data_IF_819029291278
#
_entry.id   IF_819029291278
#
_cell.length_a   1.000
_cell.length_b   1.000
_cell.length_c   1.000
_cell.angle_alpha   90.00
_cell.angle_beta   90.00
_cell.angle_gamma   90.00
#
_symmetry.space_group_name_H-M   'P 1'
#
loop_
_entity.id
_entity.type
_entity.pdbx_description
1 polymer ?
#
# COMPACT_ATOMS: atom_id res chain seq x y z
N UNK A 1 22.74 0.00 6.08
CA UNK A 1 22.73 -0.83 5.56
C UNK A 1 22.74 -2.12 5.46
N UNK A 2 23.30 -2.69 7.10
CA UNK A 2 22.58 -3.94 7.20
C UNK A 2 21.21 -3.86 7.50
N UNK A 3 20.36 -2.96 7.92
CA UNK A 3 18.93 -3.58 8.05
C UNK A 3 18.41 -3.29 6.85
N UNK A 4 18.97 -3.05 5.57
CA UNK A 4 18.28 -3.12 4.47
C UNK A 4 18.94 -4.67 3.95
N UNK A 5 19.66 -5.03 4.31
CA UNK A 5 20.58 -6.68 3.96
C UNK A 5 19.62 -7.41 4.77
N UNK A 6 18.87 -7.12 5.71
CA UNK A 6 17.54 -7.94 6.84
C UNK A 6 16.50 -8.18 5.85
N UNK A 7 15.93 -7.23 5.54
CA UNK A 7 14.42 -6.80 5.08
C UNK A 7 14.40 -7.44 3.34
N UNK A 8 15.38 -7.19 2.66
CA UNK A 8 15.45 -7.51 1.46
C UNK A 8 16.94 -8.76 0.95
N UNK A 9 16.84 -10.11 1.49
CA UNK A 9 17.43 -11.04 1.48
C UNK A 9 17.77 -11.68 0.11
N UNK A 10 17.36 -10.99 -1.17
CA UNK A 10 17.15 -11.20 -2.37
C UNK A 10 18.20 -10.46 -3.02
N UNK A 11 18.31 -9.14 -2.33
CA UNK A 11 19.47 -7.98 -3.32
C UNK A 11 20.70 -8.20 -2.64
N UNK A 12 21.72 -8.06 -3.44
CA UNK A 12 22.95 -7.86 -2.96
C UNK A 12 23.45 -6.08 -3.06
N UNK A 13 24.35 -5.88 -2.13
CA UNK A 13 24.89 -4.84 -1.99
C UNK A 13 26.56 -4.59 -1.35
N UNK A 14 27.04 -3.46 -2.35
CA UNK A 14 28.21 -3.32 -2.19
C UNK A 14 28.95 -1.88 -1.93
N UNK A 15 29.07 -2.08 -0.61
CA UNK A 15 29.33 -0.46 -0.06
C UNK A 15 30.84 0.06 -0.02
N UNK A 16 31.52 0.64 -0.58
CA UNK A 16 32.98 1.35 -0.85
C UNK A 16 32.88 2.86 -0.43
N UNK A 17 33.68 2.92 0.93
CA UNK A 17 33.78 3.62 1.53
C UNK A 17 35.33 4.62 1.16
N UNK A 18 35.82 5.72 0.58
CA UNK A 18 36.87 5.44 -0.20
C UNK A 18 37.26 7.46 0.44
N UNK A 19 38.46 7.35 1.16
CA UNK A 19 39.24 7.86 1.87
C UNK A 19 40.51 7.99 0.62
N UNK A 20 41.42 9.72 1.26
CA UNK A 20 41.85 10.54 0.68
C UNK A 20 43.69 9.33 1.11
N UNK A 21 43.43 8.72 2.18
CA UNK A 21 44.56 7.25 2.64
C UNK A 21 43.55 6.32 2.36
N UNK A 22 44.67 5.36 1.74
CA UNK A 22 43.70 4.17 0.95
C UNK A 22 43.69 3.30 2.12
N UNK A 23 44.20 3.16 2.95
CA UNK A 23 44.27 2.35 4.43
C UNK A 23 42.57 2.52 4.85
N UNK A 24 42.14 3.61 4.94
CA UNK A 24 40.88 4.35 5.38
C UNK A 24 39.96 3.56 4.44
N UNK A 25 40.00 2.80 3.76
CA UNK A 25 39.46 2.39 2.55
C UNK A 25 38.36 1.59 2.83
N UNK A 26 36.94 1.04 2.96
CA UNK A 26 36.43 0.26 3.61
C UNK A 26 35.52 -0.16 2.36
N UNK A 27 35.18 -1.83 2.44
CA UNK A 27 34.35 -1.87 1.63
C UNK A 27 33.76 -3.44 2.36
N UNK A 28 32.32 -3.15 2.39
CA UNK A 28 31.57 -3.98 2.97
C UNK A 28 30.76 -4.34 1.80
N UNK A 29 30.08 -6.61 1.97
CA UNK A 29 29.23 -6.79 0.96
C UNK A 29 28.45 -7.45 1.67
N UNK A 30 27.34 -7.24 1.23
CA UNK A 30 25.81 -8.00 1.53
C UNK A 30 25.60 -8.82 0.45
N UNK A 31 26.41 -10.47 0.65
CA UNK A 31 25.49 -10.95 -0.76
C UNK A 31 23.71 -11.64 -0.48
N UNK A 32 23.52 -11.84 -1.67
CA UNK A 32 22.16 -12.22 -2.04
C UNK A 32 22.11 -13.83 -1.03
N UNK A 33 20.44 -13.47 -0.57
CA UNK A 33 20.33 -15.17 -0.01
C UNK A 33 19.28 -16.04 -0.72
N UNK A 34 18.50 -15.21 -1.12
CA UNK A 34 17.50 -16.38 -1.98
C UNK A 34 17.10 -15.39 -3.28
N UNK A 35 16.78 -16.02 -4.55
CA UNK A 35 16.16 -15.29 -5.72
C UNK A 35 14.70 -15.29 -5.91
N UNK A 36 14.02 -15.56 -4.38
CA UNK A 36 12.42 -15.47 -4.52
C UNK A 36 12.55 -13.99 -4.07
N UNK A 37 11.79 -13.07 -4.85
CA UNK A 37 11.37 -11.76 -4.75
C UNK A 37 9.61 -12.03 -4.15
N UNK A 38 9.28 -10.88 -3.23
CA UNK A 38 7.72 -10.73 -2.93
C UNK A 38 6.74 -10.46 -4.19
N UNK A 39 6.15 -10.21 -4.03
CA UNK A 39 5.14 -10.06 -4.91
C UNK A 39 5.06 -8.89 -5.17
N UNK A 40 5.21 -8.43 -6.72
CA UNK A 40 5.04 -6.75 -7.06
C UNK A 40 3.97 -6.44 -6.64
N UNK A 41 3.78 -5.46 -5.85
CA UNK A 41 2.71 -4.16 -5.81
C UNK A 41 2.39 -4.28 -6.95
N UNK A 42 0.60 -3.84 -7.02
CA UNK A 42 -0.18 -3.67 -8.09
C UNK A 42 -0.85 -2.37 -7.83
N UNK A 43 -0.82 -1.41 -8.99
CA UNK A 43 -1.50 0.09 -9.09
C UNK A 43 -3.23 -0.54 -8.30
N UNK A 44 -3.72 0.25 -7.65
CA UNK A 44 -5.31 -0.31 -6.95
C UNK A 44 -5.86 1.15 -7.05
N UNK A 45 -6.97 1.17 -7.54
CA UNK A 45 -8.00 2.52 -7.56
C UNK A 45 -8.41 3.29 -6.32
N UNK A 46 -8.93 3.85 -6.02
CA UNK A 46 -9.04 4.69 -4.58
C UNK A 46 -10.09 3.84 -3.77
N UNK A 47 -9.80 3.59 -2.72
CA UNK A 47 -11.39 3.01 -1.34
C UNK A 47 -11.95 4.46 -1.75
N UNK A 48 -13.71 4.17 -1.61
CA UNK A 48 -14.30 5.52 -1.25
C UNK A 48 -14.13 6.38 0.04
N UNK A 49 -14.22 5.30 1.15
CA UNK A 49 -13.44 5.70 2.20
C UNK A 49 -12.11 6.87 2.98
N UNK A 50 -11.78 6.46 1.95
CA UNK A 50 -10.09 6.89 1.73
C UNK A 50 -9.97 8.14 0.82
N UNK A 51 -10.92 8.89 0.07
CA UNK A 51 -10.94 10.03 -0.94
C UNK A 51 -11.53 11.26 0.19
N UNK A 52 -10.45 12.26 -0.12
CA UNK A 52 -11.04 13.98 0.04
C UNK A 52 -11.70 14.60 -1.40
N UNK A 53 -12.16 15.66 -0.83
CA UNK A 53 -12.51 16.60 -1.68
C UNK A 53 -11.51 16.65 -3.11
N UNK A 54 -10.68 16.87 -2.45
CA UNK A 54 -9.38 17.45 -3.99
C UNK A 54 -9.38 16.65 -4.21
N UNK A 55 -8.71 15.35 -4.38
CA UNK A 55 -8.91 13.72 -4.91
C UNK A 55 -9.84 13.28 -5.69
N UNK A 56 -11.47 13.80 -5.25
CA UNK A 56 -12.65 13.76 -6.20
C UNK A 56 -12.55 14.60 -7.07
N UNK A 57 -12.26 16.06 -7.09
CA UNK A 57 -11.79 16.82 -8.08
C UNK A 57 -11.25 16.90 -9.16
N UNK A 58 -9.75 16.22 -8.78
CA UNK A 58 -9.23 15.89 -9.47
C UNK A 58 -9.36 14.75 -10.55
N UNK A 59 -10.19 13.62 -9.89
CA UNK A 59 -10.62 12.03 -10.47
C UNK A 59 -11.31 12.69 -11.62
N UNK A 60 -12.13 13.66 -11.02
CA UNK A 60 -13.48 14.10 -12.37
C UNK A 60 -12.87 15.11 -13.20
N UNK A 61 -11.50 15.76 -13.43
CA UNK A 61 -10.92 16.49 -14.47
C UNK A 61 -10.47 15.25 -15.43
N UNK A 62 -9.90 14.18 -14.53
CA UNK A 62 -9.16 13.33 -14.75
C UNK A 62 -9.48 12.04 -15.70
N UNK A 63 -11.23 11.89 -15.47
CA UNK A 63 -11.93 10.58 -16.23
C UNK A 63 -11.96 10.52 -17.48
N UNK A 64 -12.67 9.33 -18.05
CA UNK A 64 -12.97 9.48 -19.11
C UNK A 64 -14.32 9.34 -19.03
N UNK A 65 -14.98 9.11 -17.88
CA UNK A 65 -16.47 8.99 -17.73
C UNK A 65 -17.29 9.76 -17.84
N UNK A 66 -18.44 9.46 -19.06
CA UNK A 66 -19.51 10.92 -19.28
C UNK A 66 -20.21 10.94 -18.16
N UNK A 67 -20.62 10.11 -16.99
CA UNK A 67 -21.70 9.80 -16.14
C UNK A 67 -21.31 9.54 -14.86
N UNK A 68 -21.87 9.84 -13.74
CA UNK A 68 -21.94 9.12 -12.46
C UNK A 68 -21.92 8.54 -12.09
N UNK A 69 -22.79 7.53 -12.70
CA UNK A 69 -23.12 6.30 -12.21
C UNK A 69 -21.89 4.92 -12.92
N UNK A 70 -21.05 5.53 -13.94
CA UNK A 70 -19.85 4.94 -14.94
C UNK A 70 -18.58 5.37 -13.62
N UNK A 71 -18.70 6.78 -13.01
CA UNK A 71 -17.27 7.42 -12.33
C UNK A 71 -17.39 6.27 -11.37
N UNK A 72 -18.68 6.60 -10.48
CA UNK A 72 -18.36 5.93 -8.99
C UNK A 72 -18.31 3.94 -9.63
N UNK A 73 -18.95 3.65 -10.29
CA UNK A 73 -18.16 2.24 -10.41
C UNK A 73 -16.84 1.98 -10.99
N UNK A 74 -16.43 2.69 -11.84
CA UNK A 74 -14.53 2.85 -12.37
C UNK A 74 -13.89 3.40 -11.75
N UNK A 75 -13.84 4.48 -10.90
CA UNK A 75 -12.93 4.65 -10.82
C UNK A 75 -12.59 5.24 -8.63
N UNK A 76 -13.80 4.30 -8.64
CA UNK A 76 -13.39 3.74 -6.99
C UNK A 76 -13.38 2.08 -6.93
N UNK A 77 -12.67 1.46 -5.85
CA UNK A 77 -12.66 -0.02 -5.67
C UNK A 77 -14.12 -0.54 -5.05
N UNK A 78 -14.57 -1.69 -4.96
CA UNK A 78 -15.83 -1.54 -4.19
C UNK A 78 -16.87 -1.38 -4.68
N UNK A 79 -17.25 -0.43 -5.79
CA UNK A 79 -18.17 0.23 -5.85
C UNK A 79 -19.05 -0.81 -7.22
N UNK A 80 -20.16 -1.60 -6.57
CA UNK A 80 -20.71 -2.22 -8.13
C UNK A 80 -21.86 -1.40 -8.64
N UNK A 81 -22.29 -1.86 -9.64
CA UNK A 81 -23.38 -1.00 -10.49
C UNK A 81 -24.33 -0.83 -9.81
N UNK A 82 -24.48 -1.88 -9.00
CA UNK A 82 -25.63 -1.36 -8.13
C UNK A 82 -25.82 -0.68 -6.93
N UNK A 83 -24.69 -1.27 -6.54
CA UNK A 83 -24.18 -0.06 -5.03
C UNK A 83 -24.32 1.52 -5.43
N UNK A 84 -23.79 1.71 -6.31
CA UNK A 84 -23.80 2.95 -7.38
C UNK A 84 -25.15 3.43 -7.30
N UNK A 85 -25.76 2.65 -7.66
CA UNK A 85 -27.52 3.54 -8.33
C UNK A 85 -28.02 3.70 -6.76
N UNK A 86 -28.07 3.18 -6.00
CA UNK A 86 -28.35 3.17 -4.17
C UNK A 86 -27.53 4.84 -3.81
N UNK A 87 -26.40 4.64 -3.87
CA UNK A 87 -25.48 5.74 -3.27
C UNK A 87 -26.15 6.93 -4.02
N UNK A 88 -26.31 7.14 -5.29
CA UNK A 88 -26.89 7.88 -6.23
C UNK A 88 -28.38 8.57 -5.65
N UNK A 89 -29.42 7.48 -5.32
CA UNK A 89 -30.32 7.59 -4.84
C UNK A 89 -30.38 8.24 -3.22
N UNK A 90 -29.44 8.14 -2.36
CA UNK A 90 -29.28 8.45 -1.34
C UNK A 90 -28.29 9.71 -1.15
N UNK A 91 -28.18 10.38 -2.14
CA UNK A 91 -27.06 11.96 -2.58
C UNK A 91 -28.35 12.68 -2.70
N UNK A 92 -29.55 12.47 -3.28
CA UNK A 92 -30.91 13.39 -3.39
C UNK A 92 -31.45 13.63 -4.55
N UNK A 93 -32.12 14.40 -4.86
CA UNK A 93 -32.98 14.34 -6.40
C UNK A 93 -32.22 15.04 -7.46
N UNK A 94 -31.13 16.20 -6.84
CA UNK A 94 -30.14 16.62 -7.53
C UNK A 94 -28.85 16.00 -8.24
N UNK A 95 -29.07 14.54 -8.42
CA UNK A 95 -28.26 13.75 -8.93
C UNK A 95 -29.01 12.45 -9.16
N UNK A 96 -28.46 12.05 -10.52
CA UNK A 96 -29.17 11.01 -11.70
C UNK A 96 -28.20 10.28 -11.72
N UNK A 97 -28.49 9.32 -12.30
CA UNK A 97 -27.31 8.31 -12.68
C UNK A 97 -26.95 8.89 -14.34
N UNK A 98 -27.58 9.86 -14.72
CA UNK A 98 -27.17 10.33 -16.28
C UNK A 98 -26.12 11.72 -16.07
N UNK A 99 -26.29 12.33 -14.70
CA UNK A 99 -25.74 13.66 -14.51
C UNK A 99 -23.95 13.39 -15.21
N UNK A 100 -24.23 14.44 -15.50
CA UNK A 100 -22.25 14.76 -16.10
C UNK A 100 -21.51 15.34 -15.15
N UNK A 101 -20.70 14.26 -15.59
CA UNK A 101 -19.43 14.02 -14.55
C UNK A 101 -18.52 15.54 -14.07
N UNK A 102 -18.51 16.38 -15.30
CA UNK A 102 -17.57 16.90 -15.40
C UNK A 102 -18.60 18.87 -14.84
N UNK A 103 -19.83 18.59 -14.93
CA UNK A 103 -20.71 19.27 -14.19
C UNK A 103 -21.03 19.46 -13.08
N UNK A 104 -20.38 18.49 -12.31
CA UNK A 104 -20.75 18.32 -10.50
C UNK A 104 -20.37 19.92 -10.08
N UNK A 105 -21.16 20.71 -9.34
CA UNK A 105 -20.73 21.89 -8.38
C UNK A 105 -19.84 21.25 -7.58
N UNK A 106 -19.42 22.77 -6.96
CA UNK A 106 -18.28 22.14 -5.47
C UNK A 106 -19.69 22.10 -4.27
N UNK A 107 -20.92 22.23 -4.53
CA UNK A 107 -21.41 21.88 -3.39
C UNK A 107 -22.39 20.08 -3.49
N UNK A 108 -22.47 19.92 -4.34
CA UNK A 108 -22.68 18.07 -5.16
C UNK A 108 -21.27 17.24 -4.43
N UNK A 109 -20.07 17.61 -4.50
CA UNK A 109 -18.97 17.45 -4.22
C UNK A 109 -18.21 17.16 -3.16
N UNK A 110 -19.41 18.00 -2.39
CA UNK A 110 -19.01 18.12 -0.79
C UNK A 110 -20.21 16.79 -0.46
N UNK A 111 -21.41 16.77 -1.19
CA UNK A 111 -22.44 15.90 -0.85
C UNK A 111 -22.13 14.78 -0.76
N UNK A 112 -21.35 13.98 -1.94
CA UNK A 112 -20.53 12.87 -2.74
C UNK A 112 -19.83 12.23 -1.46
N UNK A 113 -19.13 13.65 -0.98
CA UNK A 113 -17.85 13.22 -0.10
C UNK A 113 -18.93 12.74 1.37
N UNK A 114 -19.56 13.85 2.05
CA UNK A 114 -20.15 13.51 3.23
C UNK A 114 -21.16 11.95 2.94
N UNK A 115 -21.23 11.58 1.92
CA UNK A 115 -22.11 10.20 1.77
C UNK A 115 -21.18 9.16 1.90
N UNK A 116 -20.22 9.53 1.44
CA UNK A 116 -18.96 8.34 1.44
C UNK A 116 -17.87 7.86 2.99
N UNK A 117 -18.18 8.86 3.76
CA UNK A 117 -18.19 8.99 4.64
C UNK A 117 -18.90 8.42 5.87
N UNK A 118 -20.53 8.52 5.62
CA UNK A 118 -21.68 7.75 6.14
C UNK A 118 -21.78 6.38 5.71
N UNK A 119 -21.34 6.04 4.20
CA UNK A 119 -22.07 4.69 4.16
C UNK A 119 -20.98 4.15 4.28
N UNK A 120 -21.46 2.53 4.40
CA UNK A 120 -20.64 1.39 4.79
C UNK A 120 -20.01 0.80 3.39
N UNK A 121 -18.91 0.46 2.75
CA UNK A 121 -18.11 -0.51 1.67
C UNK A 121 -17.53 -1.26 2.57
N UNK A 122 -17.27 -1.99 1.13
CA UNK A 122 -16.38 -3.66 1.83
C UNK A 122 -14.84 -2.74 1.78
N UNK A 123 -14.45 -4.23 2.59
CA UNK A 123 -12.71 -3.56 2.39
C UNK A 123 -12.37 -4.02 1.11
N UNK A 124 -11.24 -3.16 1.13
CA UNK A 124 -10.14 -2.95 -0.12
C UNK A 124 -9.37 -4.39 -0.12
N UNK A 125 -9.18 -4.86 -1.38
CA UNK A 125 -7.92 -6.10 -1.04
C UNK A 125 -6.67 -5.33 -1.10
N UNK A 126 -5.86 -6.47 -0.10
CA UNK A 126 -4.54 -6.40 0.31
C UNK A 126 -3.55 -6.35 -0.67
N UNK A 127 -3.88 -6.63 -2.40
CA UNK A 127 -3.21 -7.19 -3.48
C UNK A 127 -2.27 -5.73 -3.82
N UNK A 128 -2.62 -4.61 -3.30
CA UNK A 128 -1.86 -3.66 -3.73
C UNK A 128 -0.51 -3.58 -2.78
N UNK A 129 -0.46 -4.23 -1.85
CA UNK A 129 0.80 -4.52 -1.09
C UNK A 129 1.88 -5.23 -1.36
N UNK A 130 2.76 -5.48 -1.04
CA UNK A 130 4.59 -6.20 -1.34
C UNK A 130 4.91 -6.14 -0.01
N UNK A 131 4.45 -6.86 0.74
CA UNK A 131 5.11 -7.36 2.01
C UNK A 131 6.55 -8.12 1.89
N UNK A 132 7.12 -7.77 2.73
CA UNK A 132 8.71 -8.53 2.89
C UNK A 132 8.18 -10.07 2.79
N UNK A 133 7.44 -10.84 3.41
CA UNK A 133 7.42 -11.85 3.69
C UNK A 133 7.79 -12.72 4.71
N UNK A 134 7.09 -13.70 5.27
CA UNK A 134 7.42 -13.86 6.81
C UNK A 134 8.90 -15.00 6.50
N UNK A 135 9.08 -15.88 5.04
CA UNK A 135 10.26 -16.56 4.95
C UNK A 135 11.41 -16.05 4.72
N UNK A 136 11.36 -14.84 4.01
CA UNK A 136 12.41 -13.22 3.46
C UNK A 136 12.81 -12.83 4.78
N UNK A 137 11.66 -12.33 5.90
CA UNK A 137 12.48 -11.39 6.75
C UNK A 137 13.32 -12.70 7.35
N UNK A 138 12.62 -13.95 7.88
CA UNK A 138 13.29 -14.85 8.38
C UNK A 138 15.09 -15.30 8.13
N UNK A 139 14.86 -15.06 6.59
CA UNK A 139 16.41 -15.58 5.85
C UNK A 139 17.26 -14.59 6.16
N UNK A 140 17.28 -12.57 6.11
CA UNK A 140 17.34 -12.12 6.19
C UNK A 140 18.17 -11.86 7.87
N UNK A 141 17.06 -12.38 8.61
CA UNK A 141 17.55 -11.71 10.23
C UNK A 141 18.54 -13.56 10.44
N UNK A 142 18.35 -14.54 9.86
CA UNK A 142 19.22 -15.23 10.14
C UNK A 142 20.83 -15.12 9.70
N UNK A 143 20.52 -14.09 8.22
CA UNK A 143 21.83 -14.47 7.46
C UNK A 143 22.69 -12.76 7.89
N UNK A 144 22.16 -12.02 8.71
CA UNK A 144 22.43 -10.90 8.81
C UNK A 144 22.53 -10.77 10.22
N UNK A 145 22.18 -11.33 11.62
CA UNK A 145 22.35 -11.52 12.54
C UNK A 145 22.51 -12.57 13.25
N UNK A 146 22.86 -13.77 12.50
CA UNK A 146 23.14 -15.09 12.97
C UNK A 146 22.80 -15.72 14.45
N UNK A 147 21.42 -15.46 14.62
CA UNK A 147 20.95 -15.53 16.22
C UNK A 147 20.46 -17.34 16.45
N UNK A 148 20.59 -17.53 17.64
CA UNK A 148 20.38 -19.07 18.00
C UNK A 148 18.95 -19.07 17.77
N UNK A 149 18.17 -18.55 17.84
CA UNK A 149 16.61 -18.42 17.82
C UNK A 149 16.08 -17.44 16.74
N UNK A 150 15.21 -17.99 15.71
CA UNK A 150 14.40 -16.54 15.53
C UNK A 150 12.91 -17.17 15.01
N UNK A 151 11.77 -16.55 14.82
CA UNK A 151 10.56 -16.29 14.79
C UNK A 151 10.08 -15.21 13.97
N UNK A 152 8.83 -15.46 13.07
CA UNK A 152 8.92 -14.48 12.15
C UNK A 152 7.34 -14.84 12.08
N UNK A 153 6.43 -13.25 11.43
CA UNK A 153 4.95 -13.94 11.44
C UNK A 153 4.66 -12.22 10.81
N UNK A 154 3.47 -13.11 9.62
CA UNK A 154 3.01 -11.74 9.04
C UNK A 154 1.76 -11.59 9.08
N UNK A 155 0.86 -10.80 8.97
CA UNK A 155 -0.79 -10.57 9.40
C UNK A 155 -1.55 -10.99 8.07
N UNK A 156 -2.56 -11.26 8.48
CA UNK A 156 -3.72 -11.22 7.03
C UNK A 156 -3.80 -9.55 7.20
N UNK A 157 -3.88 -9.24 5.26
CA UNK A 157 -4.55 -7.85 5.10
C UNK A 157 -5.36 -7.43 6.44
N UNK A 158 -5.20 -6.09 6.65
CA UNK A 158 -6.57 -5.42 7.75
C UNK A 158 -6.61 -3.72 7.14
N UNK A 159 -7.57 -3.49 7.49
CA UNK A 159 -7.58 -2.02 6.50
C UNK A 159 -8.39 -1.05 7.72
N UNK A 160 -7.45 0.37 7.46
CA UNK A 160 -7.63 1.79 7.81
C UNK A 160 -8.01 2.91 6.80
N UNK A 161 -9.16 3.17 7.76
CA UNK A 161 -9.77 4.18 6.63
C UNK A 161 -9.24 4.32 5.46
N UNK A 162 -9.91 2.98 4.90
CA UNK A 162 -9.97 2.50 2.91
C UNK A 162 -8.46 2.32 2.91
N UNK A 163 -7.59 2.10 3.56
CA UNK A 163 -5.99 2.02 3.08
C UNK A 163 -5.69 0.56 3.92
N UNK A 164 -5.67 -1.06 2.65
CA UNK A 164 -5.25 -1.90 3.39
C UNK A 164 -3.95 -1.65 3.89
N UNK A 165 -3.46 -2.16 5.08
CA UNK A 165 -2.19 -2.37 5.26
C UNK A 165 -1.80 -4.15 5.50
N UNK A 166 -0.51 -4.77 6.15
CA UNK A 166 -0.34 -5.97 6.93
C UNK A 166 1.21 -5.22 7.35
N UNK A 167 0.98 -6.07 8.69
CA UNK A 167 1.93 -5.92 9.75
C UNK A 167 2.93 -7.21 9.35
N UNK A 168 4.18 -7.05 10.11
CA UNK A 168 5.31 -7.64 9.84
C UNK A 168 5.97 -7.81 11.08
N UNK A 169 6.34 -8.98 11.74
CA UNK A 169 7.17 -8.82 13.09
C UNK A 169 8.04 -10.15 13.16
N UNK A 170 9.34 -9.61 13.27
CA UNK A 170 10.05 -10.71 13.63
C UNK A 170 11.21 -10.47 14.79
N UNK A 171 11.38 -11.49 15.63
CA UNK A 171 12.16 -11.83 17.20
C UNK A 171 13.16 -12.88 17.05
N UNK A 172 14.91 -12.36 17.09
CA UNK A 172 15.53 -13.68 17.34
C UNK A 172 16.14 -13.13 18.57
N UNK A 173 17.11 -14.49 19.19
CA UNK A 173 17.36 -14.38 20.36
C UNK A 173 18.82 -15.00 20.33
N UNK A 174 19.73 -14.09 20.98
CA UNK A 174 21.20 -15.05 20.93
C UNK A 174 21.91 -14.47 19.75
N UNK A 175 23.03 -15.42 19.43
CA UNK A 175 23.87 -14.86 18.68
C UNK A 175 25.46 -14.40 18.84
N UNK A 176 25.96 -14.39 17.50
CA UNK A 176 27.52 -14.11 17.80
C UNK A 176 27.81 -12.47 17.43
N UNK A 177 28.02 -11.55 18.26
CA UNK A 177 28.69 -10.33 18.04
C UNK A 177 27.68 -9.13 17.51
N UNK A 178 26.42 -9.11 18.56
CA UNK A 178 25.14 -8.03 18.49
C UNK A 178 26.01 -7.11 19.10
N UNK A 179 26.58 -6.06 18.63
CA UNK A 179 27.37 -4.84 19.37
C UNK A 179 25.88 -3.86 19.64
N UNK A 180 25.59 -3.78 20.91
CA UNK A 180 24.64 -2.52 20.97
C UNK A 180 25.30 -1.43 20.18
#
# INVERSE_FOLDING_TARGET
MRQMAVITPYAQFLFRFLSDAAEKNLTIKFTRRTDVMPPVPLLTKHHPSAVDLLLIKRLITDTTKPNLLQFLQHEFVNISKAHADRLIGEMGPDFSAKTTVNSLTSQQLVRIHQLFRQAKFDDPSGNCLSPAGEYNLRLGIIKELHPDLVATHASSPQVFEGHPFIVEAGVSIGGKDVKQ
#
